data_IF_135647665162
#
_entry.id   IF_135647665162
#
_cell.length_a   1.000
_cell.length_b   1.000
_cell.length_c   1.000
_cell.angle_alpha   90.00
_cell.angle_beta   90.00
_cell.angle_gamma   90.00
#
_symmetry.space_group_name_H-M   'P 1'
#
loop_
_entity.id
_entity.type
_entity.pdbx_description
1 polymer ?
#
# COMPACT_ATOMS: atom_id res chain seq x y z
N UNK A 1 5.75 2.18 -4.94
CA UNK A 1 6.10 0.53 -5.36
C UNK A 1 4.75 0.24 -5.13
N UNK A 2 3.79 -0.19 -4.25
CA UNK A 2 2.74 -1.28 -3.75
C UNK A 2 1.54 -0.74 -5.01
N UNK A 3 1.07 0.53 -4.79
CA UNK A 3 0.08 1.09 -5.84
C UNK A 3 0.52 0.42 -6.77
N UNK A 4 1.79 0.67 -7.28
CA UNK A 4 2.16 0.03 -8.96
C UNK A 4 1.27 -1.64 -9.28
N UNK A 5 2.08 -2.25 -8.14
CA UNK A 5 1.16 -3.46 -8.22
C UNK A 5 0.24 -3.48 -8.07
N UNK A 6 -0.68 -2.85 -6.74
CA UNK A 6 -1.66 -3.00 -7.24
C UNK A 6 -2.56 -2.85 -8.33
N UNK A 7 -2.42 -1.56 -9.29
CA UNK A 7 -2.64 -1.42 -10.40
C UNK A 7 -2.68 -2.71 -11.62
N UNK A 8 -1.40 -3.50 -11.54
CA UNK A 8 -0.76 -4.88 -12.47
C UNK A 8 -2.17 -5.89 -12.34
N UNK A 9 -1.71 -6.21 -10.83
CA UNK A 9 -3.12 -7.00 -10.60
C UNK A 9 -4.41 -6.79 -10.69
N UNK A 10 -5.04 -5.73 -10.75
CA UNK A 10 -6.22 -5.46 -10.79
C UNK A 10 -6.62 -5.34 -12.51
N UNK A 11 -5.31 -5.08 -13.16
CA UNK A 11 -5.52 -5.09 -14.72
C UNK A 11 -5.31 -6.96 -15.53
N UNK A 12 -4.93 -7.59 -14.32
CA UNK A 12 -4.64 -8.87 -14.65
C UNK A 12 -5.53 -9.66 -14.90
N UNK A 13 -6.49 -10.02 -14.17
CA UNK A 13 -8.20 -10.83 -14.67
C UNK A 13 -9.07 -9.79 -13.37
N UNK A 14 -10.28 -10.06 -14.14
CA UNK A 14 -11.60 -9.84 -13.80
C UNK A 14 -11.41 -10.09 -12.36
N UNK A 15 -11.31 -11.31 -11.86
CA UNK A 15 -11.28 -11.63 -10.75
C UNK A 15 -10.22 -11.02 -9.49
N UNK A 16 -9.37 -10.72 -10.12
CA UNK A 16 -8.16 -9.48 -9.00
C UNK A 16 -8.40 -8.20 -8.89
N UNK A 17 -9.59 -7.54 -9.78
CA UNK A 17 -10.06 -6.29 -10.27
C UNK A 17 -11.21 -6.34 -9.35
N UNK A 18 -12.14 -6.93 -9.25
CA UNK A 18 -13.68 -7.61 -8.26
C UNK A 18 -12.68 -7.38 -6.77
N UNK A 19 -11.91 -8.08 -6.80
CA UNK A 19 -11.29 -8.45 -5.31
C UNK A 19 -10.74 -7.14 -4.88
N UNK A 20 -9.95 -6.61 -5.80
CA UNK A 20 -9.17 -5.19 -5.46
C UNK A 20 -10.30 -4.15 -5.03
N UNK A 21 -11.58 -4.44 -5.88
CA UNK A 21 -12.73 -3.27 -5.64
C UNK A 21 -13.70 -3.20 -4.36
N UNK A 22 -13.79 -4.57 -4.00
CA UNK A 22 -14.25 -4.60 -2.82
C UNK A 22 -13.58 -4.45 -1.32
N UNK A 23 -11.87 -4.85 -1.30
CA UNK A 23 -11.07 -4.98 -0.01
C UNK A 23 -10.20 -3.60 0.31
N UNK A 24 -10.06 -2.81 -1.63
CA UNK A 24 -9.31 -1.78 -1.54
C UNK A 24 -9.92 -0.33 -1.55
N UNK A 25 -9.12 0.31 -0.13
CA UNK A 25 -10.21 1.45 -0.09
C UNK A 25 -9.52 2.57 -0.96
N UNK A 26 -10.00 3.28 -2.04
CA UNK A 26 -9.31 4.60 -2.69
C UNK A 26 -8.38 5.35 -2.00
N UNK A 27 -8.51 5.70 -0.98
CA UNK A 27 -8.06 6.40 -0.11
C UNK A 27 -6.52 6.02 0.38
N UNK A 28 -6.40 4.59 0.31
CA UNK A 28 -5.02 4.23 0.33
C UNK A 28 -3.90 4.22 -0.26
N UNK A 29 -4.53 4.28 -1.99
CA UNK A 29 -4.06 4.98 -2.92
C UNK A 29 -3.63 6.42 -2.77
N UNK A 30 -2.13 6.43 -2.56
CA UNK A 30 -1.90 7.69 -2.20
C UNK A 30 -1.84 9.25 -3.39
N UNK A 31 -0.90 8.24 -4.60
CA UNK A 31 -0.24 8.88 -5.96
C UNK A 31 -2.08 9.26 -6.96
N UNK A 32 -1.76 10.49 -7.02
CA UNK A 32 -2.84 10.85 -7.50
C UNK A 32 -3.30 10.16 -9.20
N UNK A 33 -2.00 10.18 -9.90
CA UNK A 33 -2.01 9.35 -11.26
C UNK A 33 -2.92 7.76 -10.84
N UNK A 34 -2.01 7.56 -9.57
CA UNK A 34 -2.22 6.05 -9.55
C UNK A 34 -3.57 5.52 -8.62
N UNK A 35 -4.49 6.83 -8.28
CA UNK A 35 -6.02 6.60 -7.94
C UNK A 35 -6.78 6.91 -8.83
N UNK A 36 -6.52 7.69 -9.71
CA UNK A 36 -7.16 7.96 -10.83
C UNK A 36 -7.24 6.87 -11.78
N UNK A 37 -6.17 6.19 -12.19
CA UNK A 37 -6.03 5.04 -12.64
C UNK A 37 -6.79 4.04 -12.26
N UNK A 38 -6.97 4.07 -10.74
CA UNK A 38 -7.32 2.57 -10.36
C UNK A 38 -8.84 2.38 -10.25
N UNK A 39 -9.29 3.69 -10.59
CA UNK A 39 -10.97 4.20 -10.32
C UNK A 39 -11.02 3.96 -11.94
N UNK A 40 -10.26 4.19 -13.09
CA UNK A 40 -10.85 3.71 -14.16
C UNK A 40 -10.47 2.35 -14.47
N UNK A 41 -9.70 2.04 -13.88
CA UNK A 41 -9.65 0.13 -14.00
C UNK A 41 -10.62 -0.90 -13.06
N UNK A 42 -11.18 0.14 -12.29
CA UNK A 42 -12.20 -1.05 -11.23
C UNK A 42 -13.65 -1.10 -11.76
N UNK A 43 -13.50 0.51 -12.41
CA UNK A 43 -15.35 0.90 -13.68
C UNK A 43 -15.07 0.37 -14.87
N UNK A 44 -13.79 0.25 -15.84
CA UNK A 44 -14.31 0.06 -17.32
C UNK A 44 -13.28 -1.60 -17.69
N UNK A 45 -12.04 -2.12 -16.57
CA UNK A 45 -11.62 -3.33 -16.69
C UNK A 45 -10.55 -3.26 -17.68
N UNK A 46 -10.33 -4.63 -17.39
CA UNK A 46 -8.82 -4.65 -18.29
C UNK A 46 -8.85 -4.15 -19.54
N UNK A 47 -9.73 -4.25 -20.34
CA UNK A 47 -9.77 -3.97 -21.97
C UNK A 47 -9.95 -2.09 -22.02
N UNK A 48 -9.23 -1.22 -20.46
CA UNK A 48 -9.63 0.12 -20.74
C UNK A 48 -8.65 1.02 -21.36
N UNK A 49 -9.12 1.63 -22.78
CA UNK A 49 -8.28 2.25 -24.02
C UNK A 49 -8.63 3.73 -23.04
N UNK A 50 -7.45 4.37 -22.35
CA UNK A 50 -7.29 5.41 -22.42
C UNK A 50 -7.68 6.62 -23.77
N UNK A 51 -8.62 7.65 -23.53
CA UNK A 51 -8.69 9.09 -24.52
C UNK A 51 -9.66 8.07 -25.82
N UNK A 52 -10.46 6.91 -25.24
CA UNK A 52 -11.80 6.56 -25.78
C UNK A 52 -12.54 6.10 -24.56
N UNK A 53 -12.36 5.25 -23.55
CA UNK A 53 -13.31 4.75 -22.39
C UNK A 53 -13.40 5.98 -21.51
N UNK A 54 -12.30 6.54 -21.36
CA UNK A 54 -12.19 7.27 -20.07
C UNK A 54 -10.58 8.73 -20.72
N UNK A 55 -11.08 9.60 -20.08
CA UNK A 55 -9.76 10.78 -20.19
C UNK A 55 -9.32 10.50 -19.23
N UNK A 56 -7.30 10.66 -19.14
CA UNK A 56 -6.71 9.83 -17.95
C UNK A 56 -5.63 11.33 -18.39
N UNK A 57 -5.69 11.71 -17.08
CA UNK A 57 -4.73 13.11 -16.87
C UNK A 57 -3.04 12.54 -17.37
N UNK A 58 -2.20 13.60 -18.26
CA UNK A 58 -0.81 12.66 -18.68
C UNK A 58 -0.41 11.97 -18.01
N UNK A 59 -0.17 12.27 -16.22
CA UNK A 59 0.25 11.19 -15.25
C UNK A 59 -0.07 9.82 -15.55
N UNK A 60 -1.09 9.55 -15.48
CA UNK A 60 -2.04 8.60 -15.19
C UNK A 60 -2.03 7.72 -16.19
N UNK A 61 -2.08 8.54 -17.53
CA UNK A 61 -1.58 7.30 -19.20
C UNK A 61 -0.28 7.10 -19.29
N UNK A 62 0.72 7.59 -18.88
CA UNK A 62 2.14 7.22 -18.71
C UNK A 62 2.11 5.73 -17.86
N UNK A 63 1.36 6.21 -16.53
CA UNK A 63 1.27 5.10 -15.57
C UNK A 63 0.76 3.87 -16.29
N UNK A 64 -0.18 4.21 -16.80
CA UNK A 64 -1.41 3.09 -17.57
C UNK A 64 -0.01 2.88 -18.71
N UNK A 65 0.27 3.35 -19.14
CA UNK A 65 1.04 2.62 -20.49
C UNK A 65 2.21 1.80 -19.94
N UNK A 66 2.69 2.02 -18.47
CA UNK A 66 3.71 1.36 -17.83
C UNK A 66 3.46 0.03 -17.45
N UNK A 67 2.10 -0.02 -16.65
CA UNK A 67 1.35 -1.18 -16.08
C UNK A 67 1.41 -2.00 -17.22
N UNK A 68 0.74 -1.86 -18.63
CA UNK A 68 0.36 -2.65 -19.53
C UNK A 68 1.65 -3.17 -19.88
N UNK A 69 2.84 -2.22 -20.34
CA UNK A 69 3.99 -2.82 -20.67
C UNK A 69 4.18 -4.16 -20.43
N UNK A 70 4.24 -4.13 -18.38
CA UNK A 70 4.44 -5.11 -17.76
C UNK A 70 3.53 -6.22 -17.31
N UNK A 71 2.62 -6.32 -17.78
CA UNK A 71 1.72 -7.19 -17.32
C UNK A 71 1.69 -8.82 -17.75
N UNK A 72 2.69 -8.90 -18.67
CA UNK A 72 2.83 -10.33 -19.44
C UNK A 72 4.09 -10.78 -18.03
N UNK A 73 4.69 -9.61 -17.24
CA UNK A 73 5.53 -10.34 -15.94
C UNK A 73 4.52 -11.10 -14.80
N UNK A 74 3.54 -10.82 -14.86
CA UNK A 74 2.87 -11.17 -13.73
C UNK A 74 2.67 -13.16 -13.95
N UNK A 75 2.98 -13.50 -13.07
CA UNK A 75 3.25 -15.16 -12.93
C UNK A 75 1.49 -15.26 -12.27
N UNK A 76 0.41 -15.83 -12.65
CA UNK A 76 -0.41 -16.59 -12.17
C UNK A 76 -0.37 -16.98 -10.43
N UNK A 77 0.44 -17.72 -10.59
CA UNK A 77 1.00 -18.86 -9.27
C UNK A 77 1.44 -17.98 -8.14
N UNK A 78 1.48 -17.01 -8.51
CA UNK A 78 2.13 -15.68 -7.19
C UNK A 78 1.23 -14.41 -7.10
N UNK A 79 0.50 -14.17 -7.95
CA UNK A 79 -0.44 -12.83 -7.79
C UNK A 79 -1.38 -12.57 -6.44
N UNK A 80 -2.20 -14.04 -6.11
CA UNK A 80 -2.48 -13.90 -4.80
C UNK A 80 -1.65 -13.68 -3.75
N UNK A 81 -0.22 -13.98 -3.56
CA UNK A 81 1.12 -13.93 -2.17
C UNK A 81 0.86 -12.17 -2.93
N UNK A 82 1.30 -11.69 -4.16
CA UNK A 82 1.20 -10.53 -4.52
C UNK A 82 0.33 -9.37 -4.08
N UNK A 83 -0.72 -10.04 -3.96
CA UNK A 83 -2.16 -8.93 -3.86
C UNK A 83 -2.02 -8.81 -2.41
N UNK A 84 -2.04 -10.08 -1.56
CA UNK A 84 -2.06 -10.17 0.44
C UNK A 84 -0.74 -9.42 0.48
N UNK A 85 0.15 -9.34 -0.34
CA UNK A 85 1.41 -8.50 0.26
C UNK A 85 0.71 -6.84 0.07
N UNK A 86 0.58 -6.44 -0.81
CA UNK A 86 0.05 -5.48 -1.20
C UNK A 86 -0.86 -4.62 -0.99
N UNK A 87 -2.42 -5.21 -0.66
CA UNK A 87 -3.54 -4.94 0.42
C UNK A 87 -3.29 -4.14 1.49
N UNK A 88 -2.56 -5.74 2.19
CA UNK A 88 -2.49 -5.52 3.82
C UNK A 88 -1.32 -3.78 4.04
N UNK A 89 -0.40 -4.26 2.99
CA UNK A 89 0.97 -2.69 2.86
C UNK A 89 0.19 -1.65 3.28
N UNK A 90 -0.93 -1.45 1.93
CA UNK A 90 -1.71 -0.30 1.63
C UNK A 90 -2.78 -0.20 2.90
N UNK A 91 -3.61 -1.10 3.58
CA UNK A 91 -4.09 -0.97 4.45
C UNK A 91 -3.43 -0.51 6.12
N UNK A 92 -2.80 -0.81 6.22
CA UNK A 92 -1.59 -0.78 7.01
C UNK A 92 -1.15 0.45 7.37
N UNK A 93 -0.74 1.59 6.33
CA UNK A 93 -0.25 2.60 6.13
C UNK A 93 -0.73 3.51 7.31
N UNK A 94 -2.20 3.91 7.30
CA UNK A 94 -2.76 4.92 8.32
C UNK A 94 -2.55 4.34 9.86
N UNK A 95 -2.21 3.86 9.91
CA UNK A 95 -2.07 2.82 11.04
C UNK A 95 -0.41 2.75 11.46
N UNK A 96 0.94 2.59 10.40
CA UNK A 96 2.01 3.06 10.69
C UNK A 96 2.39 4.41 10.58
N UNK A 97 2.07 4.90 10.23
CA UNK A 97 1.78 6.31 10.64
C UNK A 97 1.37 6.73 11.96
N UNK A 98 0.04 6.33 12.46
CA UNK A 98 -0.25 6.69 14.14
C UNK A 98 0.97 6.64 14.71
N UNK A 99 1.52 5.25 14.99
CA UNK A 99 2.55 4.75 15.40
C UNK A 99 4.06 5.47 15.26
N UNK A 100 4.48 5.86 14.09
CA UNK A 100 5.44 6.63 14.36
C UNK A 100 4.97 8.18 14.63
N UNK A 101 4.13 8.98 14.68
CA UNK A 101 3.44 10.11 14.84
C UNK A 101 3.62 9.60 16.91
N UNK A 102 2.71 8.52 16.84
CA UNK A 102 2.95 8.55 18.54
C UNK A 102 4.83 8.03 18.81
N UNK A 103 5.22 7.44 18.40
CA UNK A 103 6.50 7.48 18.55
C UNK A 103 7.42 9.35 18.92
N UNK A 104 7.23 9.58 17.85
CA UNK A 104 7.74 10.95 17.98
C UNK A 104 7.17 11.71 19.08
N UNK A 105 6.12 11.63 19.58
CA UNK A 105 5.43 12.46 20.86
C UNK A 105 5.94 11.85 22.17
N UNK A 106 6.19 10.79 22.13
CA UNK A 106 6.88 9.81 22.90
C UNK A 106 8.38 10.29 23.39
N UNK A 107 9.16 10.67 22.16
CA UNK A 107 10.75 11.34 22.42
C UNK A 107 11.05 12.72 23.18
N UNK A 108 9.85 13.57 23.09
CA UNK A 108 9.36 14.58 23.90
C UNK A 108 8.83 15.05 24.97
N UNK A 109 8.01 13.90 24.72
CA UNK A 109 6.85 14.11 25.84
C UNK A 109 7.77 14.18 27.78
N UNK A 110 6.42 15.21 28.33
CA UNK A 110 7.49 14.60 30.02
C UNK A 110 6.75 13.38 30.86
N UNK A 111 7.26 12.94 31.47
CA UNK A 111 7.05 11.23 32.27
C UNK A 111 5.48 10.93 32.43
N UNK A 112 4.62 12.29 32.81
CA UNK A 112 3.27 12.19 33.05
C UNK A 112 2.52 11.27 31.58
N UNK A 113 2.92 12.01 30.59
CA UNK A 113 2.53 11.72 29.59
C UNK A 113 3.18 10.37 28.82
N UNK A 114 4.37 10.13 29.25
CA UNK A 114 5.17 8.96 28.30
C UNK A 114 4.46 7.35 28.58
N UNK A 115 3.59 7.47 29.89
CA UNK A 115 3.12 5.86 30.30
C UNK A 115 1.90 5.93 29.42
N UNK A 116 1.11 7.17 28.84
CA UNK A 116 0.17 6.91 27.98
C UNK A 116 0.40 6.39 26.67
N UNK A 117 1.15 7.37 26.12
CA UNK A 117 1.59 7.48 24.53
C UNK A 117 2.62 5.88 24.54
N UNK A 118 3.25 5.25 25.38
CA UNK A 118 3.18 4.04 25.33
C UNK A 118 2.30 2.81 24.90
N UNK A 119 1.42 2.96 25.96
CA UNK A 119 0.06 2.35 25.99
C UNK A 119 -0.42 2.19 24.48
N UNK A 120 -0.73 3.61 23.99
CA UNK A 120 -1.16 3.48 22.83
C UNK A 120 -0.60 3.16 21.77
N UNK A 121 0.89 3.58 21.65
CA UNK A 121 1.78 2.99 20.81
C UNK A 121 2.11 1.11 21.08
N UNK A 122 1.95 0.61 22.12
CA UNK A 122 1.64 -0.80 22.47
C UNK A 122 0.46 -1.09 21.72
N UNK A 123 -0.72 -0.65 21.60
CA UNK A 123 -2.39 -0.97 21.28
C UNK A 123 -2.00 -0.73 19.42
N UNK A 124 -1.42 0.07 19.26
CA UNK A 124 -1.36 0.13 17.75
C UNK A 124 -0.57 -0.37 16.98
N UNK A 125 0.92 -1.15 17.63
CA UNK A 125 1.84 -1.89 17.13
C UNK A 125 0.78 -3.42 17.33
N UNK A 126 0.08 -3.85 18.09
CA UNK A 126 -0.68 -5.23 18.17
C UNK A 126 -1.99 -4.67 17.37
N UNK A 127 -2.79 -3.99 16.74
CA UNK A 127 -3.64 -3.94 16.08
C UNK A 127 -2.91 -4.03 14.22
N UNK A 128 -1.49 -3.62 14.23
CA UNK A 128 -0.64 -3.93 13.20
C UNK A 128 -0.45 -5.26 13.06
N UNK A 129 0.27 -5.82 14.15
CA UNK A 129 0.62 -7.16 13.52
C UNK A 129 -0.74 -8.32 13.74
N UNK A 130 -1.87 -8.13 14.56
CA UNK A 130 -2.91 -9.08 14.42
C UNK A 130 -3.33 -9.05 13.33
N UNK A 131 -4.04 -7.15 12.64
CA UNK A 131 -4.44 -6.88 11.45
C UNK A 131 -3.89 -7.59 9.84
N UNK A 132 -2.96 -6.98 10.01
CA UNK A 132 -1.85 -6.48 8.94
C UNK A 132 -0.24 -7.54 9.22
N UNK A 133 -0.02 -8.10 9.14
CA UNK A 133 0.95 -9.86 9.66
C UNK A 133 2.04 -9.27 8.78
N UNK A 134 1.62 -9.13 7.27
CA UNK A 134 2.33 -9.09 5.76
C UNK A 134 3.53 -7.92 6.06
N UNK A 135 2.09 -6.75 6.54
CA UNK A 135 3.03 -5.22 6.25
C UNK A 135 3.49 -5.09 8.01
N UNK A 136 3.12 -5.82 8.88
CA UNK A 136 3.87 -5.35 10.13
C UNK A 136 5.18 -6.18 10.36
N UNK A 137 5.46 -7.35 9.37
CA UNK A 137 6.85 -8.18 9.40
C UNK A 137 7.86 -7.45 8.10
N UNK A 138 7.04 -6.37 7.22
CA UNK A 138 7.86 -5.87 6.09
C UNK A 138 8.12 -4.40 6.91
N UNK A 139 7.21 -3.83 7.85
CA UNK A 139 7.65 -2.63 8.35
C UNK A 139 9.09 -3.04 9.41
N UNK A 140 9.09 -3.98 10.07
CA UNK A 140 9.51 -4.17 10.86
C UNK A 140 11.07 -4.53 10.64
N UNK A 141 11.28 -5.16 9.68
CA UNK A 141 12.31 -5.85 8.54
C UNK A 141 13.19 -4.59 8.11
N UNK A 142 12.40 -3.35 7.73
CA UNK A 142 12.93 -2.65 7.16
C UNK A 142 13.50 -1.18 8.16
N UNK A 143 12.94 -1.69 9.62
CA UNK A 143 13.45 -0.95 10.24
C UNK A 143 14.56 -1.36 11.33
N UNK A 144 14.92 -2.46 11.06
CA UNK A 144 15.79 -2.87 11.78
C UNK A 144 17.16 -3.02 10.78
N UNK A 145 16.81 -3.14 9.76
CA UNK A 145 18.13 -2.79 8.35
C UNK A 145 18.29 -1.58 8.33
N UNK A 146 17.73 -0.42 8.59
CA UNK A 146 18.42 0.99 8.83
C UNK A 146 18.86 1.56 10.08
N UNK A 147 18.88 0.79 11.20
CA UNK A 147 19.79 0.66 12.52
C UNK A 147 20.88 -0.22 12.42
N UNK A 148 20.94 -0.95 11.30
CA UNK A 148 22.24 -1.73 11.11
C UNK A 148 23.11 -1.22 10.08
N UNK A 149 22.62 0.19 9.28
CA UNK A 149 23.31 0.93 8.36
C UNK A 149 24.02 1.45 9.31
N UNK A 150 22.96 2.35 9.88
CA UNK A 150 23.15 3.77 10.79
C UNK A 150 24.79 3.29 11.68
N UNK A 151 24.87 2.12 12.27
CA UNK A 151 25.96 1.58 13.33
C UNK A 151 27.17 1.23 12.43
N UNK A 152 27.46 1.22 10.90
CA UNK A 152 28.39 0.43 10.32
C UNK A 152 29.23 2.01 9.95
N UNK A 153 30.53 2.17 11.00
CA UNK A 153 31.19 3.58 10.57
C UNK A 153 31.90 3.15 9.25
#
# INVERSE_FOLDING_TARGET
RDEWELLRIAFFSEHWRDVARDQVKPEWVRAPAARELYAAVVRHGPMLLPGTDVELSEPAAELWSRVKARLGELNTQNVESMYDSVWQTLAARPLILEYEKLRAQLAVANEDEKASLMNQMNVRRDDLRSRYRIAFDKWAYRKQRRRRKEQKP
#
